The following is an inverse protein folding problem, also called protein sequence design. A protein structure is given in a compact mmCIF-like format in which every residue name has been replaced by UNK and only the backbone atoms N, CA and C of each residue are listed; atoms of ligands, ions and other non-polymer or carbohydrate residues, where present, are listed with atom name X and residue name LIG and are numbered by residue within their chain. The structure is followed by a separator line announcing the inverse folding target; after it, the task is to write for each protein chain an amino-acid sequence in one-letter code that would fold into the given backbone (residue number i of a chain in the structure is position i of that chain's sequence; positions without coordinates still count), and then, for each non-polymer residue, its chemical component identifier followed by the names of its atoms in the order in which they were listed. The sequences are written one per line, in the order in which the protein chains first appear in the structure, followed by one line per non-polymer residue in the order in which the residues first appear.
data_IF_410378506208
#
_entry.id   IF_410378506208
#
_cell.length_a   1.000
_cell.length_b   1.000
_cell.length_c   1.000
_cell.angle_alpha   90.00
_cell.angle_beta   90.00
_cell.angle_gamma   90.00
#
_symmetry.space_group_name_H-M   'P 1'
#
loop_
_entity.id
_entity.type
_entity.pdbx_description
1 polymer ?
#
# COMPACT_ATOMS: atom_id res chain seq x y z
N UNK A 1 4.41 -16.60 47.02
CA UNK A 1 4.57 -16.32 45.44
C UNK A 1 3.12 -17.50 45.22
N UNK A 2 2.37 -17.87 45.71
CA UNK A 2 0.87 -18.35 44.80
C UNK A 2 -0.28 -17.39 44.48
N UNK A 3 0.08 -16.14 45.02
CA UNK A 3 -1.13 -15.36 44.42
C UNK A 3 -1.31 -14.60 43.04
N UNK A 4 0.32 -14.32 42.56
CA UNK A 4 0.45 -14.14 41.10
C UNK A 4 0.48 -15.50 40.30
N UNK A 5 0.74 -16.59 40.16
CA UNK A 5 0.13 -17.60 39.31
C UNK A 5 -1.37 -17.93 39.08
N UNK A 6 -2.05 -17.84 40.64
CA UNK A 6 -3.63 -17.82 40.48
C UNK A 6 -4.40 -16.70 39.54
N UNK A 7 -3.22 -15.48 38.82
CA UNK A 7 -4.16 -14.34 37.91
C UNK A 7 -3.42 -14.31 36.98
N UNK A 8 -2.39 -15.14 36.73
CA UNK A 8 -2.11 -15.38 34.78
C UNK A 8 -3.17 -16.07 34.11
N UNK A 9 -4.07 -16.58 34.38
CA UNK A 9 -5.01 -17.10 32.98
C UNK A 9 -5.71 -15.44 33.01
N UNK A 10 -6.18 -14.80 34.02
CA UNK A 10 -6.45 -13.41 33.60
C UNK A 10 -6.44 -12.31 32.79
N UNK A 11 -4.31 -12.41 33.29
CA UNK A 11 -3.86 -11.57 32.53
C UNK A 11 -3.71 -12.67 30.88
N UNK A 12 -3.24 -13.10 30.72
CA UNK A 12 -3.51 -14.26 29.57
C UNK A 12 -4.28 -14.00 28.47
N UNK A 13 -5.98 -13.50 29.45
CA UNK A 13 -7.55 -12.76 28.35
C UNK A 13 -7.21 -11.36 27.87
N UNK A 14 -6.78 -10.64 28.85
CA UNK A 14 -6.70 -9.37 28.71
C UNK A 14 -5.41 -9.38 27.52
N UNK A 15 -4.26 -9.74 27.75
CA UNK A 15 -3.15 -9.61 26.59
C UNK A 15 -3.42 -9.83 25.26
N UNK A 16 -4.37 -11.33 25.48
CA UNK A 16 -4.44 -11.94 23.80
C UNK A 16 -5.85 -10.95 23.26
N UNK A 17 -6.89 -10.38 24.22
CA UNK A 17 -7.68 -8.85 23.88
C UNK A 17 -7.03 -7.66 23.04
N UNK A 18 -5.86 -7.58 23.46
CA UNK A 18 -5.45 -6.33 23.13
C UNK A 18 -4.10 -6.59 21.97
N UNK A 19 -3.98 -7.87 22.03
CA UNK A 19 -3.39 -8.57 20.41
C UNK A 19 -4.16 -8.38 19.53
N UNK A 20 -5.73 -8.71 19.33
CA UNK A 20 -6.21 -9.07 18.20
C UNK A 20 -6.46 -7.23 17.45
N UNK A 21 -6.93 -6.49 18.58
CA UNK A 21 -6.61 -4.70 18.06
C UNK A 21 -5.31 -4.27 17.64
N UNK A 22 -4.17 -4.90 17.71
CA UNK A 22 -2.62 -4.75 17.22
C UNK A 22 -3.08 -5.55 15.93
N UNK A 23 -3.46 -6.22 15.53
CA UNK A 23 -3.34 -7.57 14.23
C UNK A 23 -4.22 -6.79 13.37
N UNK A 24 -5.55 -6.16 13.71
CA UNK A 24 -7.02 -5.93 13.18
C UNK A 24 -6.70 -4.92 12.46
N UNK A 25 -5.53 -3.61 12.49
CA UNK A 25 -5.74 -1.73 11.81
C UNK A 25 -6.08 -2.29 10.73
N UNK A 26 -6.63 -1.75 10.00
CA UNK A 26 -7.04 -1.61 8.87
C UNK A 26 -5.46 -0.86 8.21
N UNK A 27 -5.18 -1.38 7.45
CA UNK A 27 -3.94 -1.08 6.50
C UNK A 27 -5.18 0.21 5.92
N UNK A 28 -4.39 1.49 6.49
CA UNK A 28 -5.18 2.63 5.62
C UNK A 28 -4.45 2.56 4.27
N UNK A 29 -5.57 3.00 3.66
CA UNK A 29 -5.65 3.20 2.18
C UNK A 29 -4.36 4.37 1.94
N UNK A 30 -3.27 3.79 1.77
CA UNK A 30 -2.29 4.82 1.21
C UNK A 30 -2.48 5.08 -0.16
N UNK A 31 -2.46 5.93 -0.56
CA UNK A 31 -3.31 6.49 -1.61
C UNK A 31 -2.15 5.79 -2.92
N UNK A 32 -2.45 5.35 -4.07
CA UNK A 32 -1.81 4.44 -5.00
C UNK A 32 -1.21 5.93 -6.61
N UNK A 33 0.34 5.64 -6.18
CA UNK A 33 0.66 6.52 -7.40
C UNK A 33 1.57 6.10 -8.74
N UNK A 34 1.37 6.34 -9.97
CA UNK A 34 2.51 6.49 -11.14
C UNK A 34 3.05 7.83 -11.77
N UNK A 35 4.80 6.99 -11.55
CA UNK A 35 5.57 7.89 -12.16
C UNK A 35 5.77 8.40 -13.92
N UNK A 36 4.95 9.08 -14.58
CA UNK A 36 5.39 8.97 -16.59
C UNK A 36 5.86 10.03 -16.67
N UNK A 37 6.84 10.20 -17.09
CA UNK A 37 7.36 11.50 -17.88
C UNK A 37 7.61 12.26 -17.07
N UNK A 38 7.89 12.16 -15.89
CA UNK A 38 8.12 13.27 -14.76
C UNK A 38 6.33 13.98 -14.14
N UNK A 39 5.66 13.06 -14.82
CA UNK A 39 4.01 13.71 -14.43
C UNK A 39 3.60 12.45 -13.34
N UNK A 40 3.23 12.79 -12.45
CA UNK A 40 2.73 11.92 -10.91
C UNK A 40 1.01 11.71 -11.13
N UNK A 41 0.62 10.70 -11.42
CA UNK A 41 -0.92 10.10 -11.70
C UNK A 41 -1.21 9.75 -10.76
N UNK A 42 -2.18 9.83 -9.47
CA UNK A 42 -3.40 9.17 -8.53
C UNK A 42 -4.38 8.28 -9.28
N UNK A 43 -4.03 6.76 -9.02
CA UNK A 43 -4.44 5.24 -9.56
C UNK A 43 -4.84 4.65 -8.53
N UNK A 44 -5.27 5.83 -7.25
CA UNK A 44 -5.77 5.11 -5.82
C UNK A 44 -6.97 3.82 -5.84
N UNK A 45 -7.54 4.38 -7.41
CA UNK A 45 -9.20 3.95 -7.28
C UNK A 45 -9.22 3.60 -8.55
N UNK A 46 -8.20 2.91 -9.61
CA UNK A 46 -8.03 3.08 -10.97
C UNK A 46 -7.23 1.51 -10.91
N UNK A 47 -8.16 0.73 -11.90
CA UNK A 47 -7.86 -0.26 -11.90
C UNK A 47 -7.00 -0.44 -13.13
N UNK A 48 -5.78 -1.01 -13.22
CA UNK A 48 -4.55 -1.13 -14.58
C UNK A 48 -5.16 -1.73 -16.10
N UNK A 49 -5.31 -1.01 -16.67
CA UNK A 49 -5.80 -1.94 -17.93
C UNK A 49 -5.67 -0.90 -19.21
N UNK A 50 -5.61 -1.48 -20.47
CA UNK A 50 -5.34 -0.93 -21.93
C UNK A 50 -6.14 0.20 -21.93
N UNK A 51 -7.35 1.33 -21.33
CA UNK A 51 -7.15 2.41 -21.52
C UNK A 51 -7.32 3.12 -20.02
N UNK A 52 -5.91 2.62 -19.40
CA UNK A 52 -5.61 3.63 -18.17
C UNK A 52 -4.54 3.33 -18.18
N UNK A 53 -3.55 2.59 -17.49
CA UNK A 53 -2.33 2.48 -17.12
C UNK A 53 -1.84 1.22 -16.94
N UNK A 54 -0.49 0.43 -17.40
CA UNK A 54 -0.16 -0.50 -16.91
C UNK A 54 1.15 -0.92 -16.47
N UNK A 55 1.25 -2.28 -16.04
CA UNK A 55 3.01 -2.00 -15.34
C UNK A 55 3.36 -3.23 -15.69
N UNK A 56 4.16 -2.14 -17.08
CA UNK A 56 4.87 -3.31 -17.72
C UNK A 56 6.76 -4.02 -17.22
N UNK A 57 6.46 -4.95 -17.54
CA UNK A 57 7.58 -5.72 -16.80
C UNK A 57 8.80 -5.36 -17.28
N UNK A 58 9.53 -4.33 -16.48
CA UNK A 58 10.91 -3.76 -16.46
C UNK A 58 11.76 -3.86 -14.78
N UNK A 59 12.74 -4.53 -15.03
CA UNK A 59 13.16 -4.73 -13.52
C UNK A 59 13.96 -3.46 -13.03
N UNK A 60 13.86 -2.27 -13.67
CA UNK A 60 14.41 -0.81 -13.12
C UNK A 60 14.00 0.21 -12.58
N UNK A 61 12.40 -0.38 -12.44
CA UNK A 61 11.89 0.77 -11.89
C UNK A 61 10.37 0.05 -11.18
N UNK A 62 9.84 0.95 -10.39
CA UNK A 62 8.92 0.52 -9.44
C UNK A 62 7.72 1.13 -10.27
N UNK A 63 6.28 0.31 -10.04
CA UNK A 63 5.00 0.74 -10.88
C UNK A 63 4.33 1.70 -10.22
N UNK A 64 4.24 1.55 -8.78
CA UNK A 64 3.55 2.48 -7.91
C UNK A 64 4.02 2.73 -6.54
N UNK A 65 3.62 3.89 -5.99
CA UNK A 65 4.61 4.34 -4.88
C UNK A 65 3.11 4.90 -4.06
N UNK A 66 3.01 4.51 -2.81
CA UNK A 66 2.16 4.99 -1.68
C UNK A 66 2.06 6.20 -1.44
N UNK A 67 2.72 7.42 -2.17
CA UNK A 67 2.92 9.23 -2.30
C UNK A 67 3.26 9.59 -3.54
N UNK A 68 2.93 10.37 -4.12
CA UNK A 68 3.79 11.20 -5.56
C UNK A 68 4.61 12.05 -5.12
N UNK A 69 5.34 12.72 -5.54
CA UNK A 69 6.18 13.67 -5.84
C UNK A 69 7.70 13.00 -5.08
N UNK A 70 7.83 11.57 -5.10
CA UNK A 70 9.43 11.22 -4.63
C UNK A 70 9.26 11.53 -3.37
N UNK A 71 8.56 11.65 -2.57
CA UNK A 71 7.88 11.36 -0.94
C UNK A 71 7.60 9.66 -0.57
N UNK A 72 7.22 9.15 -1.60
CA UNK A 72 6.71 7.58 -1.39
C UNK A 72 7.66 6.15 -1.47
N UNK A 73 6.70 5.57 -0.79
CA UNK A 73 7.38 4.44 -0.95
C UNK A 73 6.87 3.86 -2.18
N UNK A 74 7.68 2.70 -2.50
CA UNK A 74 7.02 1.77 -3.91
C UNK A 74 5.98 0.71 -3.03
N UNK A 75 4.79 0.27 -3.45
CA UNK A 75 4.16 -0.50 -3.17
C UNK A 75 4.21 -1.69 -3.62
N UNK A 76 4.39 -1.92 -5.17
CA UNK A 76 4.86 -3.44 -6.05
C UNK A 76 5.54 -3.96 -5.22
N UNK A 77 4.87 -5.20 -4.75
CA UNK A 77 5.36 -6.25 -3.99
C UNK A 77 5.85 -7.50 -4.48
N UNK A 78 5.51 -8.04 -5.81
CA UNK A 78 6.40 -9.37 -6.04
C UNK A 78 7.09 -8.95 -7.17
N UNK A 79 7.21 -7.79 -8.08
CA UNK A 79 8.38 -7.34 -9.77
C UNK A 79 8.31 -6.35 -9.77
N UNK A 80 9.38 -5.62 -10.18
CA UNK A 80 9.76 -4.27 -10.31
C UNK A 80 9.19 -4.13 -12.11
N UNK A 81 8.15 -3.35 -12.08
CA UNK A 81 7.72 -2.94 -13.50
C UNK A 81 7.30 -1.44 -13.26
N UNK A 82 7.27 -0.82 -14.92
CA UNK A 82 7.46 0.72 -15.02
C UNK A 82 5.91 0.68 -14.81
N UNK A 83 5.55 1.92 -14.73
CA UNK A 83 4.63 2.59 -14.79
C UNK A 83 3.94 3.20 -16.39
N UNK A 84 3.21 2.32 -17.23
CA UNK A 84 3.03 2.96 -18.21
C UNK A 84 1.93 3.62 -18.61
N UNK A 85 1.35 4.91 -19.05
CA UNK A 85 0.06 5.37 -19.30
C UNK A 85 -0.02 5.03 -20.61
N UNK A 86 -1.20 4.29 -20.83
CA UNK A 86 -1.85 4.25 -21.80
C UNK A 86 -3.05 4.84 -22.42
N UNK A 87 -4.09 5.82 -21.54
CA UNK A 87 -4.48 6.99 -21.87
C UNK A 87 -4.59 7.81 -20.87
N UNK A 88 -3.83 8.77 -21.26
CA UNK A 88 -4.07 9.63 -19.57
C UNK A 88 -5.05 10.63 -19.65
N UNK A 89 -6.06 11.09 -21.06
CA UNK A 89 -7.52 11.66 -20.41
C UNK A 89 -7.70 11.06 -19.02
N UNK A 90 -7.76 9.44 -19.15
CA UNK A 90 -8.74 8.69 -18.08
C UNK A 90 -8.05 8.64 -16.95
N UNK A 91 -7.11 9.30 -16.73
CA UNK A 91 -6.15 9.21 -15.45
C UNK A 91 -6.27 10.63 -14.55
N UNK A 92 -6.07 11.16 -13.20
CA UNK A 92 -5.94 11.91 -12.36
C UNK A 92 -5.27 12.06 -11.82
N UNK A 93 -3.86 13.21 -12.60
CA UNK A 93 -2.63 14.03 -12.44
C UNK A 93 -2.54 14.73 -10.87
N UNK A 94 -1.78 13.71 -10.09
CA UNK A 94 -1.55 14.16 -8.31
C UNK A 94 -1.55 15.74 -8.32
N UNK A 95 -1.98 15.97 -7.58
CA UNK A 95 -1.82 17.33 -6.78
C UNK A 95 -1.24 17.55 -5.71
#
# INVERSE_FOLDING_TARGET
MNKLMSKLPLLAFVLAAFAAVAFTSPKASTGEYGLAGGVWYDVTDIDPDEDTYVCNQDETEDCLFDQPFGMGQPISTEQEKVFVVQNASNLRIAQ
#
